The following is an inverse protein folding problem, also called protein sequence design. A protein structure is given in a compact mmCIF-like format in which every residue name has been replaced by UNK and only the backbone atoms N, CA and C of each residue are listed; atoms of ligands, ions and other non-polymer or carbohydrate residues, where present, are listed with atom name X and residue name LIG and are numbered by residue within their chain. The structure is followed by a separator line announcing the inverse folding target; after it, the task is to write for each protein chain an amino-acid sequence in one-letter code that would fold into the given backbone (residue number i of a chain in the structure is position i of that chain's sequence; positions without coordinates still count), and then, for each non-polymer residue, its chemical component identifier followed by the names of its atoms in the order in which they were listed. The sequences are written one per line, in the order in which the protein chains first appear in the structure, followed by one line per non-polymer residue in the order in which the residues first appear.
data_IF_510383603362
#
_entry.id   IF_510383603362
#
_cell.length_a   1.000
_cell.length_b   1.000
_cell.length_c   1.000
_cell.angle_alpha   90.00
_cell.angle_beta   90.00
_cell.angle_gamma   90.00
#
_symmetry.space_group_name_H-M   'P 1'
#
loop_
_entity.id
_entity.type
_entity.pdbx_description
1 polymer ?
#
# COMPACT_ATOMS: atom_id res chain seq x y z
N UNK A 1 24.77 16.57 9.68
CA UNK A 1 23.26 16.13 10.16
C UNK A 1 23.54 15.12 11.21
N UNK A 2 22.62 15.38 12.20
CA UNK A 2 22.79 14.77 13.54
C UNK A 2 22.19 13.59 13.30
N UNK A 3 23.23 12.11 13.47
CA UNK A 3 23.50 10.98 13.61
C UNK A 3 21.62 10.25 14.05
N UNK A 4 21.20 11.02 14.95
CA UNK A 4 20.22 10.52 15.76
C UNK A 4 18.93 11.10 14.86
N UNK A 5 18.88 11.94 13.81
CA UNK A 5 17.84 12.32 13.26
C UNK A 5 17.85 11.53 12.28
N UNK A 6 18.74 10.84 11.16
CA UNK A 6 18.37 9.88 10.35
C UNK A 6 18.05 8.02 11.16
N UNK A 7 18.69 8.21 11.80
CA UNK A 7 17.95 6.91 13.03
C UNK A 7 16.67 7.25 13.27
N UNK A 8 15.70 8.38 13.62
CA UNK A 8 14.44 8.53 14.22
C UNK A 8 13.92 8.69 12.91
N UNK A 9 14.30 9.05 11.79
CA UNK A 9 13.27 8.78 10.85
C UNK A 9 12.96 7.29 9.91
N UNK A 10 14.33 6.74 10.09
CA UNK A 10 14.25 5.20 9.38
C UNK A 10 13.62 4.68 10.50
N UNK A 11 13.61 4.90 11.39
CA UNK A 11 12.31 4.24 12.49
C UNK A 11 10.96 4.40 12.21
N UNK A 12 10.91 5.97 11.37
CA UNK A 12 9.29 6.13 11.34
C UNK A 12 9.61 5.29 9.96
N UNK A 13 10.45 5.21 8.98
CA UNK A 13 9.98 4.63 8.10
C UNK A 13 9.54 3.39 7.83
N UNK A 14 10.08 2.56 8.99
CA UNK A 14 9.64 1.57 9.16
C UNK A 14 8.29 1.14 9.74
N UNK A 15 8.35 1.69 10.92
CA UNK A 15 6.46 1.53 11.53
C UNK A 15 5.67 1.87 9.90
N UNK A 16 6.14 2.75 9.36
CA UNK A 16 4.92 3.54 8.39
C UNK A 16 4.87 2.13 7.47
N UNK A 17 6.05 1.39 7.39
CA UNK A 17 5.95 0.38 5.95
C UNK A 17 5.40 -0.60 6.85
N UNK A 18 5.14 -0.89 8.29
CA UNK A 18 4.16 -2.52 8.46
C UNK A 18 2.87 -1.71 8.56
N UNK A 19 2.75 -0.07 8.78
CA UNK A 19 0.93 -0.22 8.80
C UNK A 19 0.86 -0.17 7.15
N UNK A 20 1.66 0.00 6.45
CA UNK A 20 1.04 0.21 5.06
C UNK A 20 0.96 -1.62 3.99
N UNK A 21 1.65 -2.22 4.76
CA UNK A 21 1.83 -3.70 4.53
C UNK A 21 0.07 -4.06 5.29
N UNK A 22 -0.22 -3.62 6.33
CA UNK A 22 -1.70 -4.05 6.69
C UNK A 22 -2.51 -3.74 6.26
N UNK A 23 -2.16 -1.74 5.48
CA UNK A 23 -3.21 -1.56 5.23
C UNK A 23 -3.76 -1.72 3.77
N UNK A 24 -2.66 -2.16 3.16
CA UNK A 24 -2.74 -3.17 2.19
C UNK A 24 -3.49 -4.58 1.53
N UNK A 25 -3.36 -5.39 2.85
CA UNK A 25 -3.73 -6.39 3.04
C UNK A 25 -5.29 -6.37 3.54
N UNK A 26 -5.76 -5.40 4.08
CA UNK A 26 -7.08 -5.53 4.43
C UNK A 26 -8.12 -4.54 3.38
N UNK A 27 -7.47 -3.84 2.58
CA UNK A 27 -8.01 -3.05 1.42
C UNK A 27 -8.58 -3.96 0.18
N UNK A 28 -6.71 -4.77 0.03
CA UNK A 28 -7.13 -5.30 -0.70
C UNK A 28 -7.75 -6.69 -0.70
N UNK A 29 -7.71 -7.67 0.63
CA UNK A 29 -8.93 -7.90 1.40
C UNK A 29 -10.08 -8.18 0.57
N UNK A 30 -10.16 -7.05 0.98
CA UNK A 30 -11.82 -6.44 0.99
C UNK A 30 -12.11 -6.32 -0.60
N UNK A 31 -11.34 -5.48 -1.62
CA UNK A 31 -11.47 -5.75 -2.80
C UNK A 31 -11.79 -6.76 -3.30
N UNK A 32 -11.13 -7.97 -3.11
CA UNK A 32 -11.18 -9.40 -3.85
C UNK A 32 -12.27 -9.72 -3.25
N UNK A 33 -12.92 -9.98 -1.72
CA UNK A 33 -14.02 -10.40 -1.76
C UNK A 33 -15.32 -9.90 -2.18
N UNK A 34 -15.25 -8.32 -2.63
CA UNK A 34 -16.11 -7.77 -2.95
C UNK A 34 -16.10 -7.95 -4.34
N UNK A 35 -15.05 -8.41 -4.82
CA UNK A 35 -15.15 -8.39 -5.97
C UNK A 35 -15.67 -9.72 -6.81
N UNK A 36 -15.30 -10.91 -5.85
CA UNK A 36 -16.11 -12.13 -6.19
C UNK A 36 -17.52 -12.39 -5.68
N UNK A 37 -17.84 -11.40 -4.92
CA UNK A 37 -19.50 -11.54 -4.58
C UNK A 37 -20.24 -10.85 -5.54
N UNK A 38 -19.45 -9.88 -6.42
CA UNK A 38 -19.67 -9.35 -7.58
C UNK A 38 -20.43 -10.22 -8.40
N UNK A 39 -19.17 -10.81 -8.89
CA UNK A 39 -19.03 -12.12 -10.01
C UNK A 39 -20.23 -12.65 -9.16
N UNK A 40 -20.47 -13.46 -8.45
CA UNK A 40 -21.28 -14.42 -8.23
C UNK A 40 -22.82 -14.38 -8.08
N UNK A 41 -23.06 -12.71 -7.41
CA UNK A 41 -24.22 -12.30 -7.92
C UNK A 41 -24.81 -11.67 -8.84
N UNK A 42 -23.63 -11.38 -9.96
CA UNK A 42 -23.83 -11.54 -11.47
C UNK A 42 -24.26 -12.87 -12.26
N UNK A 43 -23.56 -13.97 -11.72
CA UNK A 43 -23.70 -14.95 -12.52
C UNK A 43 -25.06 -16.15 -11.80
N UNK A 44 -25.57 -15.54 -10.84
CA UNK A 44 -27.21 -15.42 -10.53
C UNK A 44 -28.21 -14.94 -10.67
N UNK A 45 -28.00 -13.93 -11.92
CA UNK A 45 -29.21 -12.73 -12.39
C UNK A 45 -29.56 -11.97 -11.15
N UNK A 46 -28.88 -12.09 -10.02
CA UNK A 46 -29.83 -11.74 -8.96
C UNK A 46 -29.74 -10.07 -8.45
N UNK A 47 -29.10 -9.45 -9.87
CA UNK A 47 -28.46 -7.84 -9.99
C UNK A 47 -29.49 -7.28 -10.81
N UNK A 48 -29.96 -6.46 -10.90
CA UNK A 48 -30.72 -5.85 -12.00
C UNK A 48 -29.50 -4.61 -12.26
N UNK A 49 -29.75 -4.88 -13.74
CA UNK A 49 -28.51 -3.95 -14.23
C UNK A 49 -28.46 -2.20 -13.72
N UNK A 50 -29.33 -1.85 -13.24
CA UNK A 50 -28.92 -0.71 -12.62
C UNK A 50 -28.28 -0.68 -11.09
N UNK A 51 -28.70 -1.73 -10.01
CA UNK A 51 -28.06 -2.34 -9.27
C UNK A 51 -26.23 -2.26 -9.33
N UNK A 52 -26.24 -3.20 -10.69
CA UNK A 52 -24.62 -4.33 -10.81
C UNK A 52 -24.10 -2.69 -11.59
N UNK A 53 -24.36 -1.52 -12.35
CA UNK A 53 -23.50 -0.36 -12.14
C UNK A 53 -23.03 0.20 -10.95
N UNK A 54 -24.03 0.33 -9.57
CA UNK A 54 -23.44 1.16 -8.56
C UNK A 54 -22.53 0.06 -7.74
N UNK A 55 -22.61 -1.09 -7.94
CA UNK A 55 -21.68 -2.39 -7.25
C UNK A 55 -20.52 -2.17 -7.59
N UNK A 56 -20.38 -2.24 -9.28
CA UNK A 56 -19.30 -1.98 -10.32
C UNK A 56 -18.36 -0.80 -9.68
N UNK A 57 -18.91 0.21 -9.89
CA UNK A 57 -18.63 1.61 -9.56
C UNK A 57 -18.23 1.46 -7.92
N UNK A 58 -18.39 0.94 -7.51
CA UNK A 58 -17.68 0.74 -5.64
C UNK A 58 -16.67 -0.19 -5.92
N UNK A 59 -17.14 -1.21 -6.33
CA UNK A 59 -15.89 -2.30 -6.90
C UNK A 59 -14.90 -1.58 -7.15
N UNK A 60 -14.94 -1.11 -8.34
CA UNK A 60 -13.58 0.01 -9.11
C UNK A 60 -13.03 0.96 -7.89
N UNK A 61 -13.92 1.94 -7.25
CA UNK A 61 -14.04 2.66 -6.07
C UNK A 61 -12.43 1.73 -5.23
N UNK A 62 -12.88 0.42 -4.64
CA UNK A 62 -12.05 0.07 -4.03
C UNK A 62 -10.54 -0.50 -4.66
N UNK A 63 -10.96 -1.15 -6.09
CA UNK A 63 -9.58 -1.33 -6.77
C UNK A 63 -8.53 -0.51 -7.08
N UNK A 64 -8.78 0.64 -7.29
CA UNK A 64 -7.93 1.78 -7.46
C UNK A 64 -7.33 2.33 -5.40
N UNK A 65 -8.31 2.47 -4.76
CA UNK A 65 -7.73 2.00 -3.34
C UNK A 65 -6.69 1.31 -2.69
N UNK A 66 -7.13 0.15 -3.73
CA UNK A 66 -5.45 -0.80 -2.82
C UNK A 66 -4.57 -0.58 -4.21
N UNK A 67 -5.13 -0.11 -5.37
CA UNK A 67 -3.52 -0.10 -6.08
C UNK A 67 -2.79 1.66 -5.52
N UNK A 68 -3.65 2.21 -4.84
CA UNK A 68 -2.50 3.34 -4.38
C UNK A 68 -1.87 3.09 -2.65
N UNK A 69 -2.74 1.92 -2.45
CA UNK A 69 -2.30 1.49 -0.96
C UNK A 69 -0.79 0.87 -1.44
N UNK A 70 -1.09 0.16 -2.40
CA UNK A 70 0.30 -0.89 -3.06
C UNK A 70 1.27 0.22 -3.71
N UNK A 71 0.91 0.91 -4.14
CA UNK A 71 2.15 2.40 -4.68
C UNK A 71 2.65 2.97 -3.66
N UNK A 72 1.87 3.21 -2.17
CA UNK A 72 2.62 3.96 -1.40
C UNK A 72 3.24 3.24 -0.26
N UNK A 73 3.00 1.85 -0.23
CA UNK A 73 4.01 0.97 0.11
C UNK A 73 5.20 0.87 -0.40
N UNK A 74 5.50 0.62 -1.98
CA UNK A 74 6.52 1.00 -3.02
C UNK A 74 7.04 2.32 -2.38
N UNK A 75 6.78 3.22 -2.35
CA UNK A 75 7.40 4.78 -2.19
C UNK A 75 8.03 4.39 -1.03
N UNK A 76 7.10 3.87 0.17
CA UNK A 76 8.44 3.73 1.49
C UNK A 76 9.18 2.85 1.08
N UNK A 77 9.23 1.74 1.04
CA UNK A 77 10.12 0.78 0.63
C UNK A 77 11.57 1.07 0.23
N UNK A 78 11.40 2.00 -1.57
CA UNK A 78 12.16 2.85 -1.62
C UNK A 78 12.97 4.20 -1.11
N UNK A 79 11.99 4.82 -0.36
CA UNK A 79 12.86 5.99 0.99
C UNK A 79 13.87 5.29 1.77
N UNK A 80 13.07 3.83 2.04
CA UNK A 80 13.68 3.49 3.16
C UNK A 80 15.40 2.79 2.40
N UNK A 81 15.33 2.27 1.36
CA UNK A 81 16.42 2.11 0.47
C UNK A 81 17.23 2.92 0.21
N UNK A 82 16.61 4.09 0.01
CA UNK A 82 17.43 5.50 -0.33
C UNK A 82 18.35 5.84 0.74
N UNK A 83 17.73 5.97 2.25
CA UNK A 83 18.39 6.28 3.71
C UNK A 83 19.61 5.43 4.04
N UNK A 84 18.97 4.12 3.62
CA UNK A 84 20.03 3.00 4.17
C UNK A 84 21.47 2.94 3.61
N UNK A 85 21.12 3.61 1.94
CA UNK A 85 22.09 3.90 1.36
C UNK A 85 23.22 4.62 1.66
N UNK A 86 22.66 6.28 1.71
CA UNK A 86 23.11 7.24 2.30
C UNK A 86 23.95 6.92 3.66
N UNK A 87 23.38 6.18 4.39
CA UNK A 87 24.07 6.10 5.55
C UNK A 87 25.29 5.29 5.42
N UNK A 88 25.53 4.11 4.64
CA UNK A 88 26.31 3.61 4.36
C UNK A 88 27.49 4.56 3.71
N UNK A 89 26.94 4.91 2.88
CA UNK A 89 28.03 5.76 2.04
C UNK A 89 28.50 7.15 3.10
N UNK A 90 27.82 7.35 4.23
CA UNK A 90 28.60 8.57 4.78
C UNK A 90 28.99 7.93 5.93
N UNK A 91 29.04 6.53 6.36
CA UNK A 91 29.90 5.83 7.04
C UNK A 91 31.14 5.33 6.41
N UNK A 92 31.25 5.34 5.47
CA UNK A 92 32.52 4.57 4.26
C UNK A 92 33.26 6.09 4.39
N UNK A 93 33.02 7.70 4.24
CA UNK A 93 33.61 8.60 4.41
C UNK A 93 34.34 8.88 5.87
N UNK A 94 33.76 8.78 7.28
CA UNK A 94 34.40 8.75 8.32
C UNK A 94 35.26 7.52 8.03
N UNK A 95 35.81 6.43 7.95
CA UNK A 95 36.93 5.59 8.01
C UNK A 95 38.17 6.17 7.01
N UNK A 96 38.27 7.42 5.40
CA UNK A 96 39.10 7.46 4.84
C UNK A 96 39.83 9.14 5.60
#
# INVERSE_FOLDING_TARGET
MNSNSIENYLALLTIRRKAGWRDMNIIGGIFIVSFLAMIALGMLDQLNGRSLYMVAAIVTVFGFSALMAWVKLRIIHGSIELIDNLRRANEGHDQS
#
